data_IF_037564426529
#
_entry.id   IF_037564426529
#
_cell.length_a   1.000
_cell.length_b   1.000
_cell.length_c   1.000
_cell.angle_alpha   90.00
_cell.angle_beta   90.00
_cell.angle_gamma   90.00
#
_symmetry.space_group_name_H-M   'P 1'
#
loop_
_entity.id
_entity.type
_entity.pdbx_description
1 polymer ?
#
# COMPACT_ATOMS: atom_id res chain seq x y z
N UNK A 1 8.68 -10.10 4.89
CA UNK A 1 9.25 -9.21 4.39
C UNK A 1 8.67 -8.84 2.77
N UNK A 2 9.18 -9.36 2.39
CA UNK A 2 8.57 -9.43 0.78
C UNK A 2 6.97 -9.08 0.32
N UNK A 3 6.42 -9.92 1.05
CA UNK A 3 4.95 -10.07 0.73
C UNK A 3 3.98 -9.65 1.73
N UNK A 4 4.11 -9.72 3.09
CA UNK A 4 3.24 -9.23 4.30
C UNK A 4 3.31 -8.14 4.73
N UNK A 5 4.90 -7.33 4.03
CA UNK A 5 4.43 -5.89 4.91
C UNK A 5 4.08 -4.79 4.14
N UNK A 6 4.73 -5.09 2.67
CA UNK A 6 3.42 -4.27 1.64
C UNK A 6 2.09 -4.61 1.54
N UNK A 7 1.40 -5.84 1.46
CA UNK A 7 0.24 -6.27 1.92
C UNK A 7 -0.55 -5.53 2.97
N UNK A 8 0.10 -5.46 4.34
CA UNK A 8 -0.20 -4.57 4.93
C UNK A 8 -0.44 -2.98 5.19
N UNK A 9 0.69 -2.77 3.96
CA UNK A 9 0.75 -1.31 4.00
C UNK A 9 -0.61 -0.57 2.71
N UNK A 10 -1.06 -1.30 1.77
CA UNK A 10 -1.92 -1.44 0.90
C UNK A 10 -3.11 -1.54 2.10
N UNK A 11 -3.38 -2.48 2.99
CA UNK A 11 -4.56 -2.02 3.37
C UNK A 11 -4.89 -1.07 4.51
N UNK A 12 -3.79 -1.10 5.29
CA UNK A 12 -4.03 0.40 5.89
C UNK A 12 -4.10 1.60 4.95
N UNK A 13 -3.66 1.77 4.19
CA UNK A 13 -4.01 3.32 2.83
C UNK A 13 -5.11 3.27 2.82
N UNK A 14 -5.66 2.09 2.08
CA UNK A 14 -7.60 2.01 2.10
C UNK A 14 -8.16 2.99 3.00
N UNK A 15 -7.60 2.85 4.41
CA UNK A 15 -8.22 3.74 5.53
C UNK A 15 -8.83 5.39 5.09
N UNK A 16 -7.44 5.98 4.41
CA UNK A 16 -7.62 7.22 3.69
C UNK A 16 -9.17 7.55 3.52
N UNK A 17 -9.85 6.56 2.70
CA UNK A 17 -11.03 6.30 2.24
C UNK A 17 -12.51 6.24 2.95
N UNK A 18 -12.17 5.61 3.78
CA UNK A 18 -13.20 5.35 4.77
C UNK A 18 -13.86 6.20 5.86
N UNK A 19 -14.60 6.63 5.70
CA UNK A 19 -15.47 7.08 6.42
C UNK A 19 -16.39 6.74 8.01
N UNK A 20 -16.46 5.42 7.41
CA UNK A 20 -16.70 4.36 8.99
C UNK A 20 -15.86 3.80 10.01
N UNK A 21 -16.04 4.66 10.91
CA UNK A 21 -14.82 4.23 11.85
C UNK A 21 -14.55 3.03 12.56
N UNK A 22 -15.99 2.34 12.17
CA UNK A 22 -16.00 0.34 12.64
C UNK A 22 -15.08 0.05 11.51
N UNK A 23 -14.72 0.56 10.23
CA UNK A 23 -13.98 -0.07 9.30
C UNK A 23 -12.79 0.43 9.18
N UNK A 24 -12.73 1.70 9.44
CA UNK A 24 -11.47 2.28 10.07
C UNK A 24 -10.55 1.04 11.31
N UNK A 25 -11.36 0.81 12.26
CA UNK A 25 -10.36 0.00 13.31
C UNK A 25 -9.99 -1.23 12.55
N UNK A 26 -10.79 -2.04 11.85
CA UNK A 26 -10.95 -3.03 11.22
C UNK A 26 -9.10 -3.29 10.56
N UNK A 27 -8.92 -2.23 9.48
CA UNK A 27 -8.55 -2.06 8.63
C UNK A 27 -6.93 -1.65 9.50
N UNK A 28 -6.98 -1.12 10.81
CA UNK A 28 -5.99 -0.83 11.65
C UNK A 28 -5.85 -2.29 11.97
N UNK A 29 -6.00 -3.46 12.59
CA UNK A 29 -6.19 -4.19 13.10
C UNK A 29 -5.85 -5.31 11.94
N UNK A 30 -5.97 -5.51 11.29
CA UNK A 30 -5.49 -6.31 9.87
C UNK A 30 -4.17 -6.05 9.59
N UNK A 31 -3.85 -4.26 9.52
CA UNK A 31 -2.34 -3.90 9.28
C UNK A 31 -1.38 -4.08 10.67
N UNK A 32 -1.72 -4.47 11.81
CA UNK A 32 -1.36 -4.28 12.81
C UNK A 32 -1.13 -6.07 12.81
N UNK A 33 -2.21 -6.79 12.77
CA UNK A 33 -1.97 -8.21 13.01
C UNK A 33 -1.06 -8.46 11.44
N UNK A 34 -0.83 -8.07 10.91
CA UNK A 34 0.17 -8.43 9.47
C UNK A 34 1.48 -8.08 10.02
N UNK A 35 1.69 -7.38 10.34
CA UNK A 35 2.95 -6.52 10.63
C UNK A 35 3.29 -7.02 11.98
N UNK A 36 3.02 -7.74 13.20
CA UNK A 36 3.31 -8.55 14.16
C UNK A 36 3.63 -9.82 13.78
N UNK A 37 3.03 -10.42 12.77
CA UNK A 37 2.98 -11.66 11.75
C UNK A 37 4.51 -12.01 11.28
N UNK A 38 4.85 -10.30 10.28
CA UNK A 38 6.01 -10.00 9.59
C UNK A 38 7.28 -10.42 10.99
N UNK A 39 6.90 -9.37 11.90
CA UNK A 39 8.04 -9.18 12.56
C UNK A 39 8.44 -11.00 13.24
N UNK A 40 7.47 -11.70 13.29
CA UNK A 40 7.45 -13.05 14.40
C UNK A 40 8.27 -13.82 13.08
N UNK A 41 8.23 -13.62 12.19
CA UNK A 41 8.50 -14.60 11.11
C UNK A 41 9.80 -14.38 10.30
N UNK A 42 9.87 -12.95 10.47
CA UNK A 42 11.52 -12.50 10.69
C UNK A 42 12.52 -12.91 11.33
N UNK A 43 12.15 -12.92 12.82
CA UNK A 43 12.67 -13.30 13.87
C UNK A 43 12.70 -14.92 13.63
N UNK A 44 11.74 -15.89 13.75
CA UNK A 44 12.22 -17.04 13.22
C UNK A 44 13.06 -17.37 12.12
N UNK A 45 12.93 -16.96 10.88
CA UNK A 45 14.48 -16.57 10.12
C UNK A 45 15.77 -16.09 10.56
N UNK A 46 15.79 -15.10 11.25
CA UNK A 46 16.69 -14.94 11.71
C UNK A 46 17.73 -16.02 12.62
N UNK A 47 16.38 -16.92 13.62
CA UNK A 47 17.48 -17.67 14.64
C UNK A 47 17.50 -19.01 13.56
N UNK A 48 16.69 -18.96 12.77
CA UNK A 48 16.90 -20.45 11.49
C UNK A 48 18.60 -19.96 11.24
N UNK A 49 19.01 -18.84 10.75
CA UNK A 49 20.04 -18.92 9.99
C UNK A 49 21.31 -18.60 11.25
N UNK A 50 20.92 -18.13 12.10
CA UNK A 50 21.97 -17.90 13.44
C UNK A 50 22.38 -19.35 13.33
N UNK A 51 21.39 -20.35 13.75
CA UNK A 51 21.40 -22.03 14.06
C UNK A 51 22.06 -22.60 13.04
N UNK A 52 21.66 -22.78 11.67
CA UNK A 52 21.71 -23.44 10.59
C UNK A 52 23.22 -23.00 9.59
N UNK A 53 23.52 -21.82 10.23
CA UNK A 53 24.70 -21.35 9.50
C UNK A 53 25.82 -20.42 10.12
N UNK A 54 27.13 -20.98 9.81
CA UNK A 54 28.08 -19.75 10.30
C UNK A 54 28.38 -18.42 9.65
N UNK A 55 27.51 -17.49 10.69
CA UNK A 55 27.65 -16.44 10.03
C UNK A 55 28.78 -15.26 10.19
N UNK A 56 29.45 -15.72 9.64
CA UNK A 56 30.73 -14.45 9.57
C UNK A 56 30.01 -13.13 9.21
N UNK A 57 29.39 -12.72 8.34
CA UNK A 57 28.65 -11.37 8.29
C UNK A 57 29.64 -10.80 7.26
N UNK A 58 30.54 -11.73 6.42
CA UNK A 58 30.58 -11.22 4.97
C UNK A 58 30.16 -10.88 3.85
N UNK A 59 29.28 -11.23 3.73
CA UNK A 59 28.23 -10.72 2.61
C UNK A 59 27.33 -10.15 2.98
N UNK A 60 26.86 -9.18 1.54
CA UNK A 60 25.81 -8.01 1.90
C UNK A 60 24.95 -8.37 2.72
N UNK A 61 24.39 -9.62 1.93
CA UNK A 61 22.38 -9.82 2.84
C UNK A 61 22.77 -9.91 4.07
N UNK A 62 23.89 -10.47 4.98
CA UNK A 62 23.98 -10.95 6.19
C UNK A 62 24.03 -9.36 7.09
N UNK A 63 25.03 -8.93 6.63
CA UNK A 63 25.12 -7.39 7.12
C UNK A 63 23.69 -6.27 7.21
N UNK A 64 22.97 -6.37 5.70
CA UNK A 64 21.53 -5.61 5.80
C UNK A 64 20.87 -6.60 6.59
N UNK A 65 20.60 -7.77 6.20
CA UNK A 65 19.75 -8.15 7.26
C UNK A 65 20.04 -8.28 8.81
N UNK A 66 20.91 -8.09 9.42
CA UNK A 66 21.02 -7.83 10.53
C UNK A 66 20.43 -6.46 11.08
N UNK A 67 20.65 -5.53 10.11
CA UNK A 67 20.54 -4.02 10.40
C UNK A 67 19.16 -4.21 10.18
N UNK A 68 18.36 -4.72 9.06
CA UNK A 68 17.15 -4.72 8.81
C UNK A 68 15.93 -5.56 10.17
N UNK A 69 16.37 -6.42 10.78
CA UNK A 69 15.94 -7.05 11.66
C UNK A 69 16.39 -6.22 12.94
N UNK A 70 17.24 -5.55 13.18
CA UNK A 70 16.95 -3.89 14.37
C UNK A 70 15.83 -3.38 14.06
N UNK A 71 16.02 -3.04 12.67
CA UNK A 71 15.01 -1.68 12.38
C UNK A 71 13.25 -2.06 12.10
N UNK A 72 12.99 -3.58 11.84
CA UNK A 72 12.26 -3.91 12.12
C UNK A 72 11.00 -3.96 13.56
N UNK A 73 11.89 -4.18 14.59
CA UNK A 73 11.43 -4.01 15.79
C UNK A 73 10.73 -2.48 16.35
N UNK A 74 11.87 -1.51 15.17
CA UNK A 74 11.34 -0.16 15.80
C UNK A 74 9.75 0.15 15.29
N UNK A 75 9.49 -0.40 14.64
CA UNK A 75 8.04 -0.05 13.78
C UNK A 75 7.13 -0.39 14.54
N UNK A 76 7.05 -1.66 15.10
CA UNK A 76 6.34 -1.65 16.38
C UNK A 76 5.63 -0.90 17.67
N UNK A 77 7.00 -0.97 17.76
CA UNK A 77 7.94 0.62 18.98
C UNK A 77 7.50 1.79 18.57
N UNK A 78 7.41 2.42 17.33
CA UNK A 78 6.72 3.45 17.21
C UNK A 78 5.18 3.89 17.00
N UNK A 79 4.77 2.25 16.63
CA UNK A 79 3.04 1.69 16.53
C UNK A 79 2.50 2.65 17.95
N UNK A 80 3.30 1.64 19.06
CA UNK A 80 2.81 2.20 20.23
C UNK A 80 2.70 3.01 20.96
N UNK A 81 3.93 3.88 20.40
CA UNK A 81 3.46 5.23 20.69
C UNK A 81 2.54 6.39 20.04
N UNK A 82 2.15 5.95 19.53
CA UNK A 82 1.05 6.80 18.67
C UNK A 82 -0.02 7.83 19.72
N UNK A 83 0.15 8.84 18.98
CA UNK A 83 -0.50 9.69 20.09
C UNK A 83 -2.17 10.18 19.28
N UNK A 84 -2.97 10.47 20.68
CA UNK A 84 -3.84 10.44 20.79
C UNK A 84 -4.53 11.38 19.42
N UNK A 85 -5.94 10.76 18.88
CA UNK A 85 -6.75 11.84 17.59
C UNK A 85 -6.90 13.31 17.92
N UNK A 86 -6.39 14.30 16.58
CA UNK A 86 -6.29 15.56 17.19
C UNK A 86 -5.32 16.56 18.09
N UNK A 87 -4.31 15.31 18.35
CA UNK A 87 -3.03 15.87 18.99
C UNK A 87 -2.21 17.06 17.99
N UNK A 88 -1.36 17.61 18.14
CA UNK A 88 -0.67 18.38 16.75
C UNK A 88 0.81 17.75 16.61
N UNK A 89 0.97 16.40 17.65
CA UNK A 89 2.28 15.65 17.23
C UNK A 89 1.66 14.61 16.43
N UNK A 90 0.51 14.45 15.97
CA UNK A 90 -0.02 12.98 15.47
C UNK A 90 0.15 13.04 13.66
N UNK A 91 0.44 14.25 13.69
CA UNK A 91 0.81 14.30 11.72
C UNK A 91 2.20 14.06 11.75
N UNK A 92 2.76 14.30 12.89
CA UNK A 92 4.59 14.56 12.77
C UNK A 92 5.14 12.99 12.59
N UNK A 93 4.03 12.17 13.80
CA UNK A 93 4.35 10.90 14.25
C UNK A 93 3.42 9.94 12.79
N UNK A 94 2.53 10.06 11.93
CA UNK A 94 2.23 9.08 10.96
C UNK A 94 2.81 9.84 9.83
N UNK A 95 3.73 10.46 9.62
CA UNK A 95 4.76 10.68 8.53
C UNK A 95 5.79 9.98 8.67
N UNK A 96 6.19 10.60 10.10
CA UNK A 96 7.60 9.19 10.38
C UNK A 96 7.42 8.08 10.59
N UNK A 97 6.06 7.48 10.93
CA UNK A 97 6.04 5.79 11.07
C UNK A 97 5.87 5.66 9.55
N UNK A 98 5.09 5.96 8.66
CA UNK A 98 4.97 5.93 7.30
C UNK A 98 6.29 5.96 6.31
N UNK A 99 7.24 6.82 6.32
CA UNK A 99 7.94 7.12 6.00
C UNK A 99 9.27 5.78 6.37
N UNK A 100 9.30 5.31 7.84
CA UNK A 100 9.88 4.31 7.99
C UNK A 100 9.55 2.86 7.63
N UNK A 101 8.06 2.89 7.78
CA UNK A 101 7.96 1.52 7.44
C UNK A 101 7.72 1.46 5.44
N UNK A 102 7.87 2.67 4.78
CA UNK A 102 7.95 2.63 3.49
C UNK A 102 9.35 1.65 3.36
N UNK A 103 10.27 2.61 3.88
CA UNK A 103 12.05 2.18 3.78
C UNK A 103 12.34 1.45 4.26
N UNK A 104 11.82 0.49 5.30
CA UNK A 104 12.02 -1.23 5.74
C UNK A 104 11.53 -1.81 5.21
N UNK A 105 10.17 -1.41 3.94
CA UNK A 105 9.43 -2.56 3.18
C UNK A 105 10.36 -2.60 1.68
N UNK A 106 10.76 -1.29 0.91
CA UNK A 106 11.76 -1.71 0.24
C UNK A 106 13.28 -2.10 0.55
N UNK A 107 13.87 -1.94 1.74
CA UNK A 107 15.17 -2.09 1.87
C UNK A 107 14.72 -3.89 2.15
N UNK A 108 13.51 -4.48 3.01
CA UNK A 108 13.57 -5.75 3.07
C UNK A 108 13.08 -6.57 1.68
N UNK A 109 12.80 -5.78 0.70
CA UNK A 109 12.46 -6.39 -0.99
C UNK A 109 13.66 -6.38 -1.58
N UNK A 110 14.84 -5.61 -1.12
CA UNK A 110 16.10 -5.52 -1.83
C UNK A 110 16.84 -6.90 -0.95
N UNK A 111 16.56 -6.94 -0.32
CA UNK A 111 17.49 -8.18 1.11
C UNK A 111 16.85 -9.11 0.23
N UNK A 112 15.54 -9.66 0.05
CA UNK A 112 15.15 -10.62 -0.63
C UNK A 112 16.18 -11.12 -2.00
N UNK A 113 16.28 -10.44 -2.56
CA UNK A 113 16.55 -10.33 -4.11
C UNK A 113 18.22 -11.00 -3.55
N UNK A 114 19.20 -9.62 -2.72
CA UNK A 114 20.33 -10.34 -2.23
C UNK A 114 20.75 -11.51 -1.49
N UNK A 115 18.94 -11.97 -0.50
CA UNK A 115 19.56 -13.30 -0.22
C UNK A 115 19.21 -14.49 -0.93
N UNK A 116 18.62 -14.54 -2.55
CA UNK A 116 18.28 -15.18 -3.49
C UNK A 116 19.98 -15.57 -3.94
N UNK A 117 20.62 -14.16 -3.99
CA UNK A 117 21.87 -14.18 -5.11
C UNK A 117 22.88 -15.49 -3.94
N UNK A 118 22.59 -14.94 -2.56
CA UNK A 118 23.68 -15.54 -1.54
C UNK A 118 23.42 -16.88 -1.58
N UNK A 119 22.25 -17.46 -2.03
CA UNK A 119 21.86 -18.39 -2.23
C UNK A 119 22.18 -19.41 -3.19
N UNK A 120 21.97 -18.78 -4.17
CA UNK A 120 22.60 -19.09 -5.59
C UNK A 120 23.98 -19.51 -5.35
N UNK A 121 24.96 -18.74 -5.17
CA UNK A 121 26.57 -18.59 -4.87
C UNK A 121 26.61 -19.71 -3.76
N UNK A 122 26.37 -20.29 -3.05
CA UNK A 122 26.29 -21.23 -2.01
C UNK A 122 26.01 -22.67 -2.41
N UNK A 123 24.91 -22.13 -3.10
CA UNK A 123 24.10 -23.75 -3.36
C UNK A 123 24.42 -24.59 -4.73
N UNK A 124 24.48 -23.02 -5.43
CA UNK A 124 24.91 -23.56 -7.33
C UNK A 124 23.75 -23.78 -7.62
N UNK A 125 22.32 -23.70 -6.91
CA UNK A 125 21.21 -24.24 -7.29
C UNK A 125 20.52 -22.92 -7.68
N UNK A 126 19.72 -23.08 -9.70
CA UNK A 126 19.24 -21.80 -10.07
C UNK A 126 18.07 -21.24 -9.60
N UNK A 127 18.04 -19.83 -9.00
CA UNK A 127 17.33 -18.93 -8.55
C UNK A 127 16.02 -18.27 -9.47
N UNK A 128 16.41 -18.47 -10.76
CA UNK A 128 15.68 -17.96 -11.76
C UNK A 128 14.43 -17.51 -11.70
N UNK A 129 13.51 -18.81 -11.17
CA UNK A 129 11.66 -19.30 -11.35
C UNK A 129 12.04 -18.40 -9.86
N UNK A 130 12.18 -18.80 -8.52
CA UNK A 130 12.04 -17.77 -7.42
C UNK A 130 12.27 -15.59 -7.64
N UNK A 131 13.09 -15.95 -8.64
CA UNK A 131 13.37 -14.29 -8.55
C UNK A 131 11.99 -13.75 -9.76
N UNK A 132 11.57 -14.42 -10.55
CA UNK A 132 10.59 -14.12 -11.79
C UNK A 132 9.02 -14.26 -10.80
N UNK A 133 9.16 -15.15 -9.99
CA UNK A 133 7.86 -14.93 -9.51
C UNK A 133 7.43 -14.20 -7.86
N UNK A 134 8.95 -13.60 -7.85
CA UNK A 134 9.37 -12.15 -7.01
C UNK A 134 8.90 -11.15 -7.31
N UNK A 135 9.50 -10.97 -8.59
CA UNK A 135 8.97 -9.95 -9.40
C UNK A 135 7.84 -9.80 -9.68
N UNK A 136 7.31 -10.95 -10.45
CA UNK A 136 5.84 -10.57 -10.22
C UNK A 136 4.88 -10.08 -9.41
N UNK A 137 4.82 -11.05 -8.29
CA UNK A 137 4.00 -10.47 -6.88
C UNK A 137 4.25 -8.93 -6.62
N UNK A 138 6.07 -8.64 -6.73
CA UNK A 138 6.53 -7.31 -6.72
C UNK A 138 5.80 -6.18 -7.45
N UNK A 139 5.48 -6.64 -8.91
CA UNK A 139 5.33 -5.80 -9.46
C UNK A 139 3.64 -5.72 -9.70
N UNK A 140 2.89 -6.58 -9.39
CA UNK A 140 1.50 -6.46 -9.60
C UNK A 140 1.08 -5.97 -7.74
N UNK A 141 1.65 -5.75 -6.50
CA UNK A 141 1.19 -5.54 -5.04
C UNK A 141 1.92 -3.72 -5.64
N UNK A 142 2.71 -3.65 -6.62
CA UNK A 142 2.79 -2.04 -7.03
C UNK A 142 1.78 -1.67 -8.18
N UNK A 143 1.65 -2.12 -8.77
CA UNK A 143 0.49 -1.87 -9.72
C UNK A 143 -0.85 -2.15 -8.94
N UNK A 144 -1.13 -2.52 -8.11
CA UNK A 144 -2.34 -2.07 -7.10
C UNK A 144 -2.18 -0.98 -6.07
N UNK A 145 -0.70 -0.87 -5.90
CA UNK A 145 -0.47 0.69 -5.19
C UNK A 145 -0.90 2.07 -5.99
N UNK A 146 -0.70 1.58 -6.85
CA UNK A 146 -1.11 2.62 -7.88
C UNK A 146 -2.15 2.75 -8.83
N UNK A 147 -2.97 2.11 -8.34
CA UNK A 147 -4.55 1.64 -8.70
C UNK A 147 -5.37 2.50 -7.81
N UNK A 148 -4.58 2.32 -6.72
CA UNK A 148 -5.14 2.83 -5.40
C UNK A 148 -5.12 4.49 -5.37
N UNK A 149 -3.87 4.58 -5.84
CA UNK A 149 -4.03 6.48 -5.84
C UNK A 149 -4.83 6.57 -6.60
N UNK A 150 -4.94 6.27 -8.33
CA UNK A 150 -6.09 6.85 -9.32
C UNK A 150 -7.26 6.38 -9.30
N UNK A 151 -7.62 5.76 -8.30
CA UNK A 151 -9.20 4.89 -8.21
C UNK A 151 -10.14 6.44 -7.81
N UNK A 152 -9.29 7.02 -6.71
CA UNK A 152 -10.09 8.64 -6.26
C UNK A 152 -10.34 9.45 -7.27
N UNK A 153 -9.35 9.71 -8.10
CA UNK A 153 -9.39 10.44 -9.18
C UNK A 153 -10.54 9.96 -10.16
N UNK A 154 -10.71 8.55 -10.41
CA UNK A 154 -11.55 8.08 -11.59
C UNK A 154 -13.09 8.42 -10.93
N UNK A 155 -13.20 8.13 -9.68
CA UNK A 155 -14.08 8.63 -8.52
C UNK A 155 -14.76 9.97 -8.96
N UNK A 156 -14.17 10.74 -8.76
CA UNK A 156 -14.15 12.21 -8.87
C UNK A 156 -14.72 12.38 -9.88
N UNK A 157 -14.30 12.32 -10.90
CA UNK A 157 -14.01 12.56 -12.33
C UNK A 157 -15.96 11.80 -12.79
N UNK A 158 -16.04 10.47 -12.25
CA UNK A 158 -17.47 9.52 -12.83
C UNK A 158 -18.80 10.47 -12.29
N UNK A 159 -18.35 11.36 -10.23
CA UNK A 159 -18.96 11.99 -10.56
C UNK A 159 -19.52 13.29 -10.86
N UNK A 160 -18.51 13.94 -11.12
CA UNK A 160 -18.15 15.25 -12.34
C UNK A 160 -19.27 14.96 -13.23
N UNK A 161 -19.32 13.86 -14.01
CA UNK A 161 -19.70 13.90 -15.50
C UNK A 161 -21.02 13.40 -15.21
N UNK A 162 -21.41 12.30 -14.40
CA UNK A 162 -23.05 12.22 -13.47
C UNK A 162 -23.86 13.28 -13.09
N UNK A 163 -22.95 14.48 -12.68
CA UNK A 163 -23.47 16.14 -12.35
C UNK A 163 -23.43 16.72 -13.11
N UNK A 164 -22.63 16.81 -14.43
CA UNK A 164 -23.68 17.92 -15.41
C UNK A 164 -24.61 18.08 -16.14
N UNK A 165 -25.31 18.65 -15.56
CA UNK A 165 -26.48 18.99 -16.02
C UNK A 165 -26.80 18.93 -17.83
N UNK A 166 -27.41 18.00 -17.77
CA UNK A 166 -27.68 18.54 -19.75
C UNK A 166 -28.47 19.63 -19.83
N UNK A 167 -27.85 19.86 -20.54
CA UNK A 167 -28.20 21.50 -21.07
C UNK A 167 -29.02 21.05 -22.15
N UNK A 168 -30.19 21.96 -22.28
CA UNK A 168 -31.53 21.54 -22.72
C UNK A 168 -30.84 21.59 -24.19
N UNK A 169 -30.90 20.47 -24.92
CA UNK A 169 -30.61 21.01 -26.54
C UNK A 169 -31.45 21.98 -26.77
N UNK A 170 -31.28 22.80 -28.03
CA UNK A 170 -31.90 24.19 -27.95
C UNK A 170 -33.05 23.50 -28.61
N UNK A 171 -33.20 23.01 -29.31
CA UNK A 171 -34.47 21.88 -29.90
C UNK A 171 -35.75 21.72 -29.22
N UNK A 172 -35.45 21.82 -28.10
CA UNK A 172 -36.95 21.24 -26.95
C UNK A 172 -37.12 23.13 -26.57
N UNK A 173 -36.78 24.10 -26.42
CA UNK A 173 -36.68 25.60 -26.20
C UNK A 173 -37.48 26.36 -27.38
N UNK A 174 -37.40 25.52 -28.93
CA UNK A 174 -37.83 25.72 -29.95
C UNK A 174 -39.15 25.71 -30.36
N UNK A 175 -38.99 24.27 -30.26
CA UNK A 175 -40.51 23.67 -30.23
C UNK A 175 -41.75 24.17 -29.22
N UNK A 176 -41.31 24.44 -27.96
CA UNK A 176 -42.51 25.30 -27.05
C UNK A 176 -42.74 26.24 -27.49
N UNK A 177 -41.81 27.24 -27.99
CA UNK A 177 -42.19 28.60 -28.39
C UNK A 177 -42.76 28.53 -29.33
N UNK A 178 -42.75 28.02 -30.22
CA UNK A 178 -43.53 27.84 -32.24
C UNK A 178 -44.81 27.13 -31.13
N UNK A 179 -44.83 26.15 -30.37
CA UNK A 179 -46.39 25.49 -30.38
C UNK A 179 -47.38 26.69 -29.60
N UNK A 180 -46.41 27.54 -28.54
CA UNK A 180 -47.42 29.03 -28.02
C UNK A 180 -47.47 29.92 -29.23
N UNK A 181 -46.97 30.24 -29.68
CA UNK A 181 -46.90 30.82 -31.14
C UNK A 181 -48.09 30.46 -31.62
N UNK A 182 -48.65 29.04 -32.29
CA UNK A 182 -49.22 29.06 -32.65
C UNK A 182 -51.16 28.81 -32.03
N UNK A 183 -50.65 28.78 -30.88
CA UNK A 183 -51.80 28.75 -29.72
C UNK A 183 -52.71 30.46 -29.79
N UNK A 184 -51.61 31.28 -29.49
CA UNK A 184 -51.72 32.79 -29.48
C UNK A 184 -52.08 33.00 -30.85
N UNK A 185 -52.46 32.87 -32.08
CA UNK A 185 -52.96 32.86 -33.18
C UNK A 185 -54.12 32.41 -33.81
N UNK A 186 -54.87 31.62 -32.95
CA UNK A 186 -56.01 30.75 -33.20
C UNK A 186 -57.45 31.36 -32.58
N UNK A 187 -56.97 32.75 -31.70
CA UNK A 187 -57.67 33.20 -31.37
C UNK A 187 -58.66 34.58 -31.48
#
# INVERSE_FOLDING_TARGET
>A
MGFLMPVGILIIRMSNREESGRRLRILFYVHAILQILVVLLATAGAVLSIKNFNNSFNNYHQRIGVALYGIIWLQPLVGVVRPQRGSKGRSVWFFVHWLLGTAVSLLGILNVYSGLQAYHEKTSRSIRLWIIIFTAEMSFIAFLYLLQDKWVDMQNQGVIMASEPIRPTEKEVSTRDTEKELMIKSC
#
